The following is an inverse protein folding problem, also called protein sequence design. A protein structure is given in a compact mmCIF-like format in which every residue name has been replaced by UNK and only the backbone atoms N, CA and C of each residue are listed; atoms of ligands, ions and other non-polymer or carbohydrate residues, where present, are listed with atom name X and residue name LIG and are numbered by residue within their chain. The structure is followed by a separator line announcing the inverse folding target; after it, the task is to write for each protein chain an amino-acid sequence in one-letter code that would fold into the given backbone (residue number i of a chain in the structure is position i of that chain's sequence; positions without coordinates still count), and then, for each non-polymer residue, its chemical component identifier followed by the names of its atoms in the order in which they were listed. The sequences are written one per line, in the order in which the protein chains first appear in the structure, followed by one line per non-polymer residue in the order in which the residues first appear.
data_IF_934678894724
#
_entry.id   IF_934678894724
#
_cell.length_a   1.000
_cell.length_b   1.000
_cell.length_c   1.000
_cell.angle_alpha   90.00
_cell.angle_beta   90.00
_cell.angle_gamma   90.00
#
_symmetry.space_group_name_H-M   'P 1'
#
loop_
_entity.id
_entity.type
_entity.pdbx_description
1 polymer ?
#
# COMPACT_ATOMS: atom_id res chain seq x y z
N UNK A 1 2.75 -5.26 0.92
CA UNK A 1 3.96 -4.60 -0.18
C UNK A 1 3.60 -3.43 -1.17
N UNK A 2 2.72 -3.42 -2.23
CA UNK A 2 2.23 -2.68 -2.74
C UNK A 2 2.74 -1.83 -3.87
N UNK A 3 4.05 -2.48 -3.44
CA UNK A 3 4.94 -1.63 -4.88
C UNK A 3 6.23 -2.40 -4.70
N UNK A 4 6.34 -2.44 -5.87
CA UNK A 4 7.83 -3.26 -6.35
C UNK A 4 9.66 -2.45 -5.33
N UNK A 5 9.34 -1.07 -5.72
CA UNK A 5 10.53 -0.10 -5.51
C UNK A 5 10.53 0.84 -5.14
N UNK A 6 11.04 1.54 -4.17
CA UNK A 6 10.45 2.60 -2.77
C UNK A 6 10.02 4.16 -4.08
N UNK A 7 10.68 4.54 -5.57
CA UNK A 7 9.94 5.94 -5.63
C UNK A 7 7.87 5.47 -5.42
N UNK A 8 7.77 4.41 -5.99
CA UNK A 8 6.54 4.18 -6.27
C UNK A 8 5.54 3.70 -4.80
N UNK A 9 6.21 3.47 -3.61
CA UNK A 9 5.82 2.84 -2.59
C UNK A 9 6.21 3.90 -1.75
N UNK A 10 6.60 4.74 -1.66
CA UNK A 10 6.40 6.39 -1.62
C UNK A 10 4.74 6.71 -1.52
N UNK A 11 4.29 7.19 -2.81
CA UNK A 11 3.05 7.39 -2.82
C UNK A 11 2.14 6.46 -2.18
N UNK A 12 2.42 5.38 -2.71
CA UNK A 12 0.82 4.32 -2.47
C UNK A 12 1.25 4.02 -0.76
N UNK A 13 2.23 4.30 0.19
CA UNK A 13 2.57 3.70 1.37
C UNK A 13 3.43 4.71 2.02
N UNK A 14 2.94 5.86 2.23
CA UNK A 14 3.85 6.55 3.28
C UNK A 14 4.87 6.46 3.68
N UNK A 15 4.51 5.33 4.80
CA UNK A 15 5.38 4.99 6.23
C UNK A 15 6.54 4.13 5.24
N UNK A 16 6.46 3.94 3.87
CA UNK A 16 7.57 3.59 3.13
C UNK A 16 9.09 4.49 3.40
N UNK A 17 8.97 6.17 3.47
CA UNK A 17 9.98 6.90 3.98
C UNK A 17 10.66 6.96 5.49
N UNK A 18 10.08 5.79 6.41
CA UNK A 18 9.90 5.59 7.24
C UNK A 18 11.10 4.20 7.13
N UNK A 19 10.82 3.15 6.74
CA UNK A 19 10.87 1.78 6.25
C UNK A 19 11.24 1.36 5.52
N UNK A 20 12.10 2.08 4.29
CA UNK A 20 12.42 1.85 2.65
C UNK A 20 12.35 -0.25 2.47
N UNK A 21 12.81 -0.42 1.28
CA UNK A 21 12.06 -2.00 1.01
C UNK A 21 13.47 -2.25 1.56
N UNK A 22 14.56 -2.16 1.69
CA UNK A 22 15.39 -2.77 2.05
C UNK A 22 15.90 -3.13 3.55
N UNK A 23 15.21 -2.05 3.89
CA UNK A 23 15.03 -2.22 5.83
C UNK A 23 13.57 -3.23 6.11
N UNK A 24 12.67 -3.44 5.58
CA UNK A 24 11.72 -4.17 5.23
C UNK A 24 12.07 -5.41 4.88
N UNK A 25 12.43 -5.85 4.05
CA UNK A 25 13.36 -7.34 3.69
C UNK A 25 13.98 -7.75 4.47
N UNK A 26 15.07 -6.91 4.64
CA UNK A 26 16.35 -7.10 5.77
C UNK A 26 15.31 -7.59 6.98
N UNK A 27 14.29 -6.85 7.50
CA UNK A 27 13.29 -7.84 8.32
C UNK A 27 13.02 -9.01 8.09
N UNK A 28 12.07 -8.84 6.97
CA UNK A 28 10.98 -9.97 6.50
C UNK A 28 12.58 -11.58 6.57
N UNK A 29 13.73 -11.24 6.07
CA UNK A 29 14.57 -12.25 6.13
C UNK A 29 14.79 -12.39 7.66
N UNK A 30 15.03 -11.80 8.47
CA UNK A 30 15.57 -12.16 9.85
C UNK A 30 14.10 -12.74 10.18
N UNK A 31 13.26 -12.64 9.97
CA UNK A 31 12.35 -13.37 10.47
C UNK A 31 11.53 -14.67 10.35
N UNK A 32 11.81 -14.91 8.72
CA UNK A 32 11.61 -16.18 8.22
C UNK A 32 12.96 -16.96 8.95
N UNK A 33 13.66 -16.46 9.06
CA UNK A 33 15.40 -17.27 9.53
C UNK A 33 14.62 -17.93 10.72
N UNK A 34 13.89 -17.58 11.72
CA UNK A 34 13.87 -17.72 13.21
C UNK A 34 12.13 -18.69 13.22
N UNK A 35 11.44 -18.85 11.91
CA UNK A 35 9.96 -19.78 11.84
C UNK A 35 10.38 -21.39 11.52
N UNK A 36 11.70 -21.47 11.18
CA UNK A 36 11.93 -22.64 10.28
C UNK A 36 11.59 -22.94 8.88
N UNK A 37 12.03 -24.23 8.46
CA UNK A 37 11.62 -24.27 7.26
C UNK A 37 10.55 -24.63 6.74
N UNK A 38 9.10 -24.61 7.53
CA UNK A 38 7.62 -24.85 7.06
C UNK A 38 7.07 -23.73 7.04
N UNK A 39 7.55 -22.52 7.61
CA UNK A 39 6.69 -21.65 7.53
C UNK A 39 7.12 -20.61 6.22
N UNK A 40 6.31 -19.74 5.62
CA UNK A 40 6.55 -19.03 4.36
C UNK A 40 5.66 -17.81 4.63
N UNK A 41 5.96 -16.41 4.63
CA UNK A 41 5.16 -15.46 4.15
C UNK A 41 4.89 -15.19 3.94
N UNK A 42 3.07 -14.12 3.85
CA UNK A 42 2.42 -13.85 3.38
C UNK A 42 2.69 -12.47 2.35
N UNK A 43 2.84 -12.51 0.78
CA UNK A 43 3.22 -10.95 0.41
C UNK A 43 2.02 -10.55 -0.41
N UNK A 44 1.33 -9.86 0.61
CA UNK A 44 0.03 -9.03 -0.10
C UNK A 44 0.57 -8.08 -1.11
N UNK A 45 -0.60 -8.26 -2.28
CA UNK A 45 -0.29 -6.84 -3.16
C UNK A 45 -1.50 -6.22 -3.83
N UNK A 46 -2.16 -5.05 -3.96
CA UNK A 46 -2.61 -4.91 -4.19
C UNK A 46 -2.82 -3.87 -5.35
N UNK A 47 -3.32 -4.53 -6.49
CA UNK A 47 -2.76 -4.15 -8.07
C UNK A 47 -4.24 -3.00 -8.34
N UNK A 48 -3.55 -1.81 -8.93
CA UNK A 48 -3.90 -0.98 -9.10
C UNK A 48 -3.98 -0.57 -10.94
N UNK A 49 -5.00 -0.26 -11.25
CA UNK A 49 -4.80 0.07 -12.62
C UNK A 49 -4.16 1.05 -13.08
N UNK A 50 -2.72 0.83 -14.24
CA UNK A 50 -1.75 1.78 -14.51
C UNK A 50 -1.06 2.20 -13.56
N UNK A 51 -1.23 1.84 -12.79
CA UNK A 51 -0.15 2.36 -11.39
C UNK A 51 0.90 1.18 -11.28
N UNK A 52 0.75 0.13 -10.48
CA UNK A 52 1.35 -0.63 -10.14
C UNK A 52 1.32 -1.91 -11.01
N UNK A 53 0.59 -2.29 -12.10
CA UNK A 53 -0.18 -4.13 -12.90
C UNK A 53 0.63 -3.93 -13.57
N UNK A 54 2.16 -3.32 -14.21
CA UNK A 54 2.50 -3.34 -15.13
C UNK A 54 3.71 -4.86 -15.04
N UNK A 55 3.70 -5.37 -16.40
CA UNK A 55 4.66 -6.58 -16.18
C UNK A 55 5.87 -6.66 -15.76
N UNK A 56 6.83 -5.07 -16.04
CA UNK A 56 8.41 -4.51 -15.38
C UNK A 56 7.37 -4.98 -14.14
N UNK A 57 6.74 -4.47 -13.25
CA UNK A 57 6.69 -4.20 -11.42
C UNK A 57 6.70 -5.89 -11.25
N UNK A 58 5.62 -6.67 -11.74
CA UNK A 58 5.75 -8.14 -11.62
C UNK A 58 7.32 -8.60 -11.74
N UNK A 59 8.30 -8.28 -12.71
CA UNK A 59 9.57 -8.24 -13.02
C UNK A 59 10.58 -7.90 -11.88
N UNK A 60 10.22 -7.07 -11.67
CA UNK A 60 11.04 -5.64 -9.77
C UNK A 60 10.18 -7.09 -9.31
N UNK A 61 8.91 -7.52 -8.42
CA UNK A 61 8.66 -8.28 -7.20
C UNK A 61 9.66 -9.63 -7.30
N UNK A 62 9.60 -9.99 -8.18
CA UNK A 62 10.37 -11.58 -8.52
C UNK A 62 12.07 -11.18 -8.18
N UNK A 63 12.35 -10.13 -8.68
CA UNK A 63 13.97 -9.81 -8.16
C UNK A 63 13.68 -9.85 -6.69
N UNK A 64 12.96 -8.29 -6.24
CA UNK A 64 12.60 -8.10 -4.63
C UNK A 64 12.73 -9.04 -3.54
N UNK A 65 11.77 -10.06 -4.30
CA UNK A 65 11.32 -11.38 -3.30
C UNK A 65 12.30 -12.65 -3.38
N UNK A 66 13.29 -12.68 -4.01
CA UNK A 66 14.03 -13.70 -4.58
C UNK A 66 14.67 -14.83 -3.90
N UNK A 67 15.16 -13.89 -2.21
CA UNK A 67 15.51 -14.47 -1.06
C UNK A 67 14.50 -14.66 -0.33
N UNK A 68 13.75 -14.12 -0.02
CA UNK A 68 12.77 -14.58 1.06
C UNK A 68 11.40 -15.72 0.53
N UNK A 69 11.52 -16.51 1.33
CA UNK A 69 10.43 -17.88 1.04
C UNK A 69 8.54 -17.48 1.67
N UNK A 70 8.46 -17.06 0.34
CA UNK A 70 6.93 -16.18 0.51
C UNK A 70 5.99 -16.73 -0.50
N UNK A 71 4.45 -16.60 0.14
CA UNK A 71 3.54 -16.76 -1.22
C UNK A 71 2.80 -15.88 -0.88
N UNK A 72 2.62 -15.10 -2.47
CA UNK A 72 1.77 -13.56 -3.53
C UNK A 72 0.51 -13.63 -3.36
N UNK A 73 -0.30 -12.71 -2.36
CA UNK A 73 -1.81 -12.72 -2.68
C UNK A 73 -1.89 -11.63 -3.47
N UNK A 74 -2.38 -11.46 -4.79
CA UNK A 74 -2.83 -10.53 -4.92
C UNK A 74 -4.34 -9.91 -4.81
N UNK A 75 -3.95 -8.39 -5.14
CA UNK A 75 -5.74 -8.35 -4.29
C UNK A 75 -6.06 -7.15 -5.30
N UNK A 76 -6.78 -7.56 -6.51
CA UNK A 76 -7.32 -6.39 -7.28
C UNK A 76 -8.43 -5.52 -6.67
N UNK A 77 -7.66 -4.13 -7.24
CA UNK A 77 -8.09 -2.88 -6.46
C UNK A 77 -10.02 -3.15 -6.44
N UNK A 78 -10.56 -2.67 -5.17
CA UNK A 78 -12.04 -2.70 -5.41
C UNK A 78 -12.19 -1.33 -5.36
N UNK A 79 -13.24 -0.45 -6.59
CA UNK A 79 -12.82 0.91 -6.55
C UNK A 79 -14.48 1.42 -5.46
N UNK A 80 -13.71 2.48 -4.94
CA UNK A 80 -15.00 2.93 -3.96
C UNK A 80 -15.16 4.54 -4.16
N UNK A 81 -15.71 5.46 -3.78
CA UNK A 81 -15.89 6.87 -4.07
C UNK A 81 -14.87 7.66 -3.72
N UNK A 82 -14.53 8.45 -4.29
CA UNK A 82 -13.06 9.34 -3.92
C UNK A 82 -11.58 8.42 -4.18
N UNK A 83 -11.60 7.22 -4.36
CA UNK A 83 -10.37 6.40 -4.28
C UNK A 83 -9.57 6.69 -5.14
N UNK A 84 -9.77 7.68 -6.20
CA UNK A 84 -8.81 7.93 -7.28
C UNK A 84 -7.87 6.99 -8.24
N UNK A 85 -8.36 5.39 -8.16
CA UNK A 85 -7.98 4.17 -8.34
C UNK A 85 -8.57 3.47 -9.37
N UNK A 86 -8.52 2.92 -9.95
CA UNK A 86 -9.39 1.85 -10.56
C UNK A 86 -9.09 0.51 -10.64
N UNK A 87 -9.57 -0.85 -10.64
CA UNK A 87 -9.47 -2.06 -10.55
C UNK A 87 -8.42 -2.14 -12.22
N UNK A 88 -7.68 -3.25 -12.54
CA UNK A 88 -7.00 -3.93 -13.45
C UNK A 88 -8.38 -4.64 -14.10
N UNK A 89 -7.71 -4.73 -14.81
CA UNK A 89 -8.47 -5.89 -16.42
C UNK A 89 -8.20 -7.14 -15.91
N UNK A 90 -9.62 -8.12 -15.81
CA UNK A 90 -8.95 -9.59 -15.86
C UNK A 90 -7.69 -9.98 -16.57
N UNK A 91 -7.57 -9.38 -17.71
CA UNK A 91 -6.42 -9.78 -18.44
C UNK A 91 -5.26 -9.40 -18.12
N UNK A 92 -4.83 -8.34 -17.33
CA UNK A 92 -4.03 -7.95 -16.56
C UNK A 92 -3.54 -8.64 -15.20
N UNK A 93 -4.36 -8.79 -14.55
CA UNK A 93 -4.46 -9.63 -13.46
C UNK A 93 -3.76 -10.97 -13.77
N UNK A 94 -4.11 -11.67 -14.80
CA UNK A 94 -3.90 -12.88 -15.09
C UNK A 94 -2.26 -12.64 -15.73
N UNK A 95 -2.23 -11.70 -16.84
CA UNK A 95 -0.48 -11.69 -16.93
C UNK A 95 0.40 -11.33 -16.22
N UNK A 96 -0.22 -10.46 -15.29
CA UNK A 96 0.91 -9.78 -13.79
C UNK A 96 0.81 -11.37 -13.00
N UNK A 97 0.33 -12.29 -13.04
CA UNK A 97 -0.05 -13.43 -12.03
C UNK A 97 0.73 -14.76 -12.81
N UNK A 98 0.80 -14.80 -14.16
CA UNK A 98 1.73 -15.24 -15.01
C UNK A 98 2.89 -15.45 -15.19
N UNK A 99 3.23 -14.05 -14.69
CA UNK A 99 5.27 -13.36 -14.80
C UNK A 99 5.66 -13.80 -13.11
N UNK A 100 4.86 -13.90 -12.43
CA UNK A 100 5.21 -14.58 -10.79
C UNK A 100 5.31 -15.97 -10.99
N UNK A 101 4.27 -16.21 -11.41
CA UNK A 101 4.68 -18.20 -11.51
C UNK A 101 5.52 -18.27 -12.02
N UNK A 102 5.95 -17.60 -13.20
CA UNK A 102 7.22 -18.24 -14.19
C UNK A 102 8.26 -18.16 -13.53
N UNK A 103 8.20 -16.83 -12.78
CA UNK A 103 9.36 -16.51 -11.61
C UNK A 103 9.75 -16.98 -10.22
N UNK A 104 8.71 -18.74 -10.19
CA UNK A 104 8.71 -19.65 -9.63
C UNK A 104 8.27 -18.91 -8.24
N UNK A 105 7.10 -17.57 -8.02
CA UNK A 105 6.61 -17.68 -6.99
C UNK A 105 4.97 -18.72 -6.91
N UNK A 106 4.70 -18.62 -5.50
CA UNK A 106 3.34 -19.41 -5.39
C UNK A 106 2.51 -17.88 -5.22
N UNK A 107 1.79 -17.75 -5.98
CA UNK A 107 0.64 -16.40 -6.14
C UNK A 107 -0.71 -17.34 -6.58
N UNK A 108 -1.39 -16.49 -5.40
CA UNK A 108 -2.94 -16.44 -5.76
C UNK A 108 -3.86 -15.20 -5.89
N UNK A 109 -4.94 -14.97 -6.76
CA UNK A 109 -5.91 -13.54 -6.39
C UNK A 109 -6.55 -13.85 -5.93
N UNK A 110 -7.40 -13.35 -5.04
CA UNK A 110 -8.28 -12.51 -4.00
C UNK A 110 -9.66 -12.50 -4.81
N UNK A 111 -10.39 -13.24 -4.62
CA UNK A 111 -11.90 -12.90 -5.85
C UNK A 111 -12.68 -12.58 -4.32
N UNK A 112 -13.28 -11.25 -4.85
CA UNK A 112 -14.01 -10.53 -3.86
C UNK A 112 -15.49 -11.48 -4.51
N UNK A 113 -15.80 -12.35 -3.39
CA UNK A 113 -16.90 -12.58 -3.26
C UNK A 113 -18.61 -12.04 -3.59
N UNK A 114 -19.04 -11.97 -4.49
CA UNK A 114 -20.23 -10.91 -4.31
C UNK A 114 -20.00 -9.63 -4.99
N UNK A 115 -20.38 -9.04 -6.36
CA UNK A 115 -20.73 -7.77 -7.04
C UNK A 115 -21.36 -7.16 -6.00
N UNK A 116 -22.17 -7.39 -4.77
CA UNK A 116 -23.55 -6.51 -4.33
C UNK A 116 -23.14 -6.60 -2.35
N UNK A 117 -21.78 -6.55 -2.15
CA UNK A 117 -21.28 -5.96 -1.09
C UNK A 117 -20.53 -4.84 -1.31
N UNK A 118 -21.59 -4.08 -1.27
CA UNK A 118 -20.82 -2.58 -1.04
C UNK A 118 -19.94 -2.52 -0.46
N UNK A 119 -18.89 -2.25 -0.47
CA UNK A 119 -17.82 -2.06 0.25
C UNK A 119 -17.52 -2.13 1.72
N UNK A 120 -18.22 -2.84 2.30
CA UNK A 120 -18.23 -3.47 4.27
C UNK A 120 -16.96 -2.43 4.30
N UNK A 121 -15.69 -2.20 4.19
CA UNK A 121 -14.51 -1.60 4.47
C UNK A 121 -14.33 -0.30 3.93
N UNK A 122 -15.42 0.68 2.92
CA UNK A 122 -15.35 1.96 2.34
C UNK A 122 -16.27 2.72 3.23
N UNK A 123 -17.58 1.73 3.43
CA UNK A 123 -18.73 2.08 4.37
C UNK A 123 -18.84 2.31 5.84
N UNK A 124 -18.25 1.40 6.25
CA UNK A 124 -17.73 1.64 8.09
C UNK A 124 -16.56 2.94 8.13
N UNK A 125 -15.81 3.07 7.25
CA UNK A 125 -15.01 4.38 7.51
C UNK A 125 -16.10 6.05 7.13
N UNK A 126 -16.81 5.65 6.43
CA UNK A 126 -18.19 6.97 6.66
C UNK A 126 -19.11 7.11 7.38
N UNK A 127 -19.52 5.59 8.32
CA UNK A 127 -20.77 5.82 9.64
C UNK A 127 -19.52 5.53 10.88
N UNK A 128 -18.34 5.50 10.48
CA UNK A 128 -18.01 5.05 11.92
C UNK A 128 -17.52 6.51 12.33
N UNK A 129 -18.93 7.17 13.05
CA UNK A 129 -18.55 8.48 13.63
C UNK A 129 -17.56 8.10 14.47
N UNK A 130 -16.50 9.18 14.17
CA UNK A 130 -15.45 8.94 15.30
C UNK A 130 -15.60 9.36 16.36
N UNK A 131 -15.86 8.31 16.85
CA UNK A 131 -15.92 8.42 18.88
C UNK A 131 -14.63 9.07 19.52
N UNK A 132 -13.75 9.08 19.12
CA UNK A 132 -12.17 9.26 19.58
C UNK A 132 -11.92 10.72 19.15
N UNK A 133 -12.62 11.67 18.16
CA UNK A 133 -12.30 13.19 17.74
C UNK A 133 -10.58 13.24 16.83
N UNK A 134 -10.37 11.68 17.00
CA UNK A 134 -8.84 12.05 15.99
C UNK A 134 -8.82 12.96 15.15
N UNK A 135 -9.64 12.29 13.83
CA UNK A 135 -9.64 13.60 12.56
C UNK A 135 -9.83 14.71 13.04
N UNK A 136 -10.56 15.44 13.88
CA UNK A 136 -10.93 16.85 14.47
C UNK A 136 -9.68 17.06 14.27
N UNK A 137 -8.87 16.64 15.75
CA UNK A 137 -7.43 17.38 16.06
C UNK A 137 -6.58 17.09 14.76
N UNK A 138 -6.58 15.94 13.68
CA UNK A 138 -5.60 16.02 12.91
C UNK A 138 -5.69 17.21 11.48
N UNK A 139 -6.83 17.95 11.81
CA UNK A 139 -7.76 18.45 10.67
C UNK A 139 -7.34 19.94 11.33
N UNK A 140 -7.52 20.17 12.92
CA UNK A 140 -6.77 21.53 14.18
C UNK A 140 -5.46 21.64 13.64
N UNK A 141 -4.59 20.38 14.04
CA UNK A 141 -3.06 20.73 14.03
C UNK A 141 -2.66 21.76 12.70
N UNK A 142 -3.37 20.46 11.66
CA UNK A 142 -2.75 21.34 10.23
C UNK A 142 -3.15 22.39 10.08
N UNK A 143 -4.27 22.58 10.39
CA UNK A 143 -4.50 24.41 9.83
C UNK A 143 -3.91 25.20 10.72
N UNK A 144 -3.54 25.02 12.60
CA UNK A 144 -2.56 25.87 12.75
C UNK A 144 -1.26 25.94 12.69
N UNK A 145 -0.78 25.43 11.51
CA UNK A 145 0.23 25.10 10.98
C UNK A 145 0.49 25.83 9.39
N UNK A 146 -0.41 26.16 8.80
CA UNK A 146 -0.61 26.81 7.67
C UNK A 146 -0.82 28.20 7.81
N UNK A 147 -0.60 28.92 9.16
CA UNK A 147 -1.09 30.29 9.04
C UNK A 147 -0.01 30.92 8.34
N UNK A 148 0.69 31.37 7.66
CA UNK A 148 1.70 32.15 7.36
C UNK A 148 1.86 33.73 8.28
N UNK A 149 3.19 33.42 9.16
CA UNK A 149 3.56 34.07 10.49
C UNK A 149 3.33 35.75 10.00
N UNK A 150 2.27 36.65 10.92
CA UNK A 150 1.85 37.71 10.98
C UNK A 150 3.30 38.66 11.45
N UNK A 151 3.72 39.16 10.54
CA UNK A 151 5.05 39.57 10.91
C UNK A 151 5.06 40.88 11.86
N UNK A 152 5.62 41.29 13.37
CA UNK A 152 5.51 41.67 14.23
C UNK A 152 6.68 43.29 13.68
N UNK A 153 5.83 44.32 13.37
CA UNK A 153 6.00 45.57 13.16
C UNK A 153 6.09 46.03 14.29
N UNK A 154 7.36 46.23 14.89
CA UNK A 154 7.67 46.86 15.92
C UNK A 154 7.91 48.86 15.85
N UNK A 155 7.38 49.53 15.94
CA UNK A 155 7.54 50.69 15.90
C UNK A 155 8.21 51.20 17.10
N UNK A 156 9.31 51.93 16.92
CA UNK A 156 10.37 52.24 17.51
C UNK A 156 9.71 54.13 17.79
N UNK A 157 9.50 54.37 19.14
CA UNK A 157 9.51 56.04 19.45
C UNK A 157 9.71 56.03 20.80
N UNK A 158 10.43 56.84 20.85
CA UNK A 158 11.48 57.68 21.51
C UNK A 158 12.00 57.41 23.19
#
# INVERSE_FOLDING_TARGET
LHAPNDALRDQLVPINKKYPLDVLLAACKRYVSRLGEKRVLTIEYTLLKGVNDQPEHAEQMIALLADIPCKINLIPFNPFPHSGYERPSNNAIRRFQDILHKGGHNVTVRTTRGEDIDAACGQLVGQVLDRTRRSERYIAVRELQSEPGAAQTASNRS
#
